data_IF_164152275068
#
_entry.id   IF_164152275068
#
_cell.length_a   1.000
_cell.length_b   1.000
_cell.length_c   1.000
_cell.angle_alpha   90.00
_cell.angle_beta   90.00
_cell.angle_gamma   90.00
#
_symmetry.space_group_name_H-M   'P 1'
#
loop_
_entity.id
_entity.type
_entity.pdbx_description
1 polymer ?
#
# COMPACT_ATOMS: atom_id res chain seq x y z
N UNK A 1 0.36 9.85 3.70
CA UNK A 1 0.81 10.62 4.38
C UNK A 1 1.84 9.64 4.72
N UNK A 2 3.16 10.41 5.27
CA UNK A 2 4.57 9.62 5.55
C UNK A 2 4.67 9.29 6.74
N UNK A 3 5.80 8.42 7.15
CA UNK A 3 6.06 7.97 8.24
C UNK A 3 6.58 9.11 9.17
N UNK A 4 6.28 8.87 10.43
CA UNK A 4 7.10 9.83 11.56
C UNK A 4 7.61 9.73 12.66
N UNK A 5 8.53 10.42 13.41
CA UNK A 5 8.95 10.03 14.86
C UNK A 5 8.13 10.53 15.94
N UNK A 6 7.98 9.17 16.53
CA UNK A 6 7.31 9.10 17.94
C UNK A 6 8.79 9.00 19.11
N UNK A 7 8.21 9.45 20.19
CA UNK A 7 8.63 7.98 21.80
C UNK A 7 9.16 7.33 21.28
N UNK A 8 9.74 6.72 22.15
CA UNK A 8 10.28 5.31 22.01
C UNK A 8 9.61 4.24 22.71
N UNK A 9 9.32 3.32 22.31
CA UNK A 9 8.37 2.12 22.93
C UNK A 9 8.12 0.98 22.13
N UNK A 10 7.94 -0.44 22.65
CA UNK A 10 7.87 -1.56 22.15
C UNK A 10 6.83 -1.66 21.51
N UNK A 11 5.86 -1.34 21.01
CA UNK A 11 4.95 -0.89 19.72
C UNK A 11 5.69 -0.16 18.74
N UNK A 12 6.82 0.77 18.78
CA UNK A 12 7.18 1.64 17.62
C UNK A 12 8.63 1.56 17.11
N UNK A 13 8.37 0.92 16.14
CA UNK A 13 10.01 0.65 15.54
C UNK A 13 10.14 1.45 14.73
N UNK A 14 11.04 2.45 15.81
CA UNK A 14 11.77 3.70 14.46
C UNK A 14 10.35 4.84 14.24
N UNK A 15 9.73 4.61 15.34
CA UNK A 15 8.80 5.73 14.99
C UNK A 15 7.64 5.10 14.20
N UNK A 16 6.40 6.05 14.04
CA UNK A 16 5.22 5.80 13.42
C UNK A 16 5.23 5.33 11.71
N UNK A 17 5.17 3.88 11.16
CA UNK A 17 4.78 3.27 10.54
C UNK A 17 3.81 3.18 9.31
N UNK A 18 2.73 4.25 10.45
CA UNK A 18 1.42 3.83 9.18
C UNK A 18 1.13 5.01 7.70
N UNK A 19 2.26 5.23 7.65
CA UNK A 19 2.24 6.22 5.86
C UNK A 19 2.22 5.57 5.51
N UNK A 20 1.69 5.75 3.94
CA UNK A 20 1.86 5.44 2.61
C UNK A 20 3.05 5.92 2.13
N UNK A 21 3.88 6.57 2.61
CA UNK A 21 5.38 7.22 2.01
C UNK A 21 5.92 6.49 3.33
N UNK A 22 7.37 6.68 2.79
CA UNK A 22 8.37 6.38 3.99
C UNK A 22 8.70 7.81 4.25
N UNK A 23 9.60 8.07 4.85
CA UNK A 23 10.11 9.43 5.81
C UNK A 23 10.37 10.53 4.93
N UNK A 24 11.23 9.87 3.99
CA UNK A 24 11.85 10.29 2.97
C UNK A 24 11.10 10.78 1.83
N UNK A 25 9.87 10.34 1.79
CA UNK A 25 8.67 10.39 0.97
C UNK A 25 8.60 9.43 -0.09
N UNK A 26 9.36 8.33 -0.13
CA UNK A 26 9.42 7.16 -1.39
C UNK A 26 7.98 6.40 -0.71
N UNK A 27 7.75 6.28 -2.14
CA UNK A 27 6.63 5.33 -2.09
C UNK A 27 6.43 3.67 -1.67
N UNK A 28 5.88 3.41 -0.91
CA UNK A 28 5.40 1.90 -0.29
C UNK A 28 4.24 1.33 -1.52
N UNK A 29 4.28 0.16 -1.77
CA UNK A 29 3.62 -0.36 -1.96
C UNK A 29 1.65 -0.38 -2.20
N UNK A 30 1.16 0.07 -1.19
CA UNK A 30 0.15 0.43 -0.74
C UNK A 30 -0.44 1.83 -1.78
N UNK A 31 0.83 2.54 -1.50
CA UNK A 31 0.39 4.10 -2.26
C UNK A 31 0.00 3.74 -3.63
N UNK A 32 0.29 2.69 -4.74
CA UNK A 32 0.48 2.57 -5.81
C UNK A 32 -0.96 2.06 -5.55
N UNK A 33 -1.81 1.66 -5.02
CA UNK A 33 -3.43 0.69 -4.80
C UNK A 33 -3.73 1.91 -4.44
N UNK A 34 -3.48 2.71 -3.92
CA UNK A 34 -4.48 4.15 -3.63
C UNK A 34 -4.12 4.97 -4.31
N UNK A 35 -3.72 5.17 -4.80
CA UNK A 35 -3.10 6.35 -6.21
C UNK A 35 -4.18 5.90 -7.25
N UNK A 36 -4.46 4.57 -7.53
CA UNK A 36 -5.26 4.21 -8.60
C UNK A 36 -6.68 4.05 -8.54
N UNK A 37 -6.66 3.76 -7.21
CA UNK A 37 -8.52 3.58 -6.72
C UNK A 37 -8.67 5.39 -6.82
N UNK A 38 -8.27 6.07 -6.03
CA UNK A 38 -8.43 7.53 -5.90
C UNK A 38 -8.31 7.62 -7.98
N UNK A 39 -7.23 7.67 -8.34
CA UNK A 39 -7.94 8.49 -9.73
C UNK A 39 -8.71 7.52 -10.72
N UNK A 40 -8.92 6.18 -10.43
CA UNK A 40 -10.75 5.79 -11.08
C UNK A 40 -11.78 6.36 -10.36
N UNK A 41 -12.18 7.05 -9.09
CA UNK A 41 -12.70 7.51 -8.10
C UNK A 41 -13.05 9.22 -8.80
N UNK A 42 -11.84 9.86 -9.15
CA UNK A 42 -11.46 11.35 -9.88
C UNK A 42 -12.32 10.83 -11.46
N UNK A 43 -12.03 10.10 -12.07
CA UNK A 43 -12.13 9.72 -13.71
C UNK A 43 -13.74 9.35 -13.88
N UNK A 44 -14.38 9.10 -12.42
CA UNK A 44 -15.62 8.78 -13.11
C UNK A 44 -15.96 7.06 -12.99
N UNK A 45 -14.79 6.40 -13.25
CA UNK A 45 -14.86 4.88 -13.83
C UNK A 45 -14.60 4.12 -12.13
N UNK A 46 -16.01 4.45 -11.58
CA UNK A 46 -16.27 3.65 -10.31
C UNK A 46 -16.72 2.27 -10.78
N UNK A 47 -16.34 1.20 -10.73
CA UNK A 47 -16.70 0.06 -10.82
C UNK A 47 -17.42 -0.28 -10.01
N UNK A 48 -18.52 -0.58 -9.98
CA UNK A 48 -19.45 -0.78 -8.57
C UNK A 48 -18.57 -2.46 -8.19
N UNK A 49 -18.77 -2.75 -7.03
CA UNK A 49 -17.85 -4.11 -6.42
C UNK A 49 -18.00 -5.44 -7.20
N UNK A 50 -17.62 -5.49 -8.38
CA UNK A 50 -17.30 -6.59 -9.65
C UNK A 50 -16.69 -7.97 -8.56
N UNK A 51 -16.43 -8.67 -8.44
CA UNK A 51 -15.84 -9.67 -7.71
C UNK A 51 -14.50 -10.18 -8.54
N UNK A 52 -14.29 -9.95 -9.58
CA UNK A 52 -13.51 -9.90 -10.71
C UNK A 52 -12.50 -8.82 -10.89
N UNK A 53 -12.68 -7.60 -10.42
CA UNK A 53 -11.37 -6.97 -9.89
C UNK A 53 -10.60 -6.61 -8.79
N UNK A 54 -10.83 -7.68 -7.89
CA UNK A 54 -10.07 -7.67 -6.48
C UNK A 54 -8.76 -9.06 -7.07
N UNK A 55 -8.67 -9.66 -8.31
CA UNK A 55 -7.55 -10.43 -8.69
C UNK A 55 -6.22 -9.85 -8.50
N UNK A 56 -5.95 -8.26 -8.73
CA UNK A 56 -4.90 -7.60 -9.02
C UNK A 56 -4.27 -7.70 -7.43
N UNK A 57 -5.55 -7.23 -6.78
CA UNK A 57 -4.68 -7.38 -5.13
C UNK A 57 -4.66 -8.45 -4.19
N UNK A 58 -4.90 -9.45 -5.16
CA UNK A 58 -4.93 -10.85 -4.14
C UNK A 58 -3.37 -11.36 -3.63
N UNK A 59 -3.26 -11.43 -2.50
CA UNK A 59 -2.39 -11.81 -2.06
C UNK A 59 -1.40 -12.78 -2.43
N UNK A 60 -1.40 -13.24 -3.40
CA UNK A 60 -0.69 -14.38 -4.16
C UNK A 60 0.38 -13.49 -3.88
N UNK A 61 1.57 -14.39 -2.91
CA UNK A 61 2.68 -13.72 -3.12
C UNK A 61 3.80 -14.25 -5.01
N UNK A 62 4.37 -13.24 -4.81
CA UNK A 62 5.31 -13.37 -6.09
C UNK A 62 6.20 -14.92 -6.29
N UNK A 63 5.92 -16.11 -6.21
CA UNK A 63 6.31 -17.12 -6.64
C UNK A 63 7.73 -16.70 -6.80
N UNK A 64 8.58 -16.83 -5.69
CA UNK A 64 9.97 -17.14 -5.17
C UNK A 64 10.24 -18.85 -5.65
N UNK A 65 10.85 -18.80 -7.47
CA UNK A 65 11.56 -19.94 -7.51
C UNK A 65 11.94 -20.43 -6.54
N UNK A 66 12.27 -21.31 -6.20
CA UNK A 66 13.01 -21.59 -4.80
C UNK A 66 14.55 -21.92 -5.79
N UNK A 67 15.28 -21.34 -5.74
CA UNK A 67 16.75 -21.12 -6.11
C UNK A 67 17.02 -22.53 -5.65
N UNK A 68 17.89 -23.37 -6.07
CA UNK A 68 18.46 -24.76 -6.21
C UNK A 68 18.84 -24.80 -4.69
#
# INVERSE_FOLDING_TARGET
FADFMTTQGIIRVIGNRKGLLSRQREPKAAAFVIRERYNDIISGNISTCSYNHLAKYSNSPPAYNKLP
#
